data_IF_353880983213
#
_entry.id   IF_353880983213
#
_cell.length_a   1.000
_cell.length_b   1.000
_cell.length_c   1.000
_cell.angle_alpha   90.00
_cell.angle_beta   90.00
_cell.angle_gamma   90.00
#
_symmetry.space_group_name_H-M   'P 1'
#
loop_
_entity.id
_entity.type
_entity.pdbx_description
1 polymer ?
#
# COMPACT_ATOMS: atom_id res chain seq x y z
N UNK A 1 26.45 6.90 -4.90
CA UNK A 1 26.61 6.72 -3.83
C UNK A 1 26.74 6.81 -2.78
N UNK A 2 26.60 7.75 -1.70
CA UNK A 2 25.62 8.84 -0.53
C UNK A 2 24.51 8.24 -0.58
N UNK A 3 23.90 8.80 -1.95
CA UNK A 3 22.12 8.78 -1.87
C UNK A 3 21.72 6.93 -1.62
N UNK A 4 22.25 6.14 -1.71
CA UNK A 4 22.08 4.99 -1.61
C UNK A 4 21.97 4.96 -0.44
N UNK A 5 23.53 5.04 -0.01
CA UNK A 5 23.33 5.18 1.67
C UNK A 5 22.18 5.36 2.77
N UNK A 6 21.91 6.87 2.07
CA UNK A 6 20.97 7.24 2.68
C UNK A 6 19.73 6.34 2.83
N UNK A 7 19.76 5.87 1.37
CA UNK A 7 18.40 5.21 1.30
C UNK A 7 18.19 3.41 2.84
N UNK A 8 19.24 3.54 1.94
CA UNK A 8 19.87 1.82 3.36
C UNK A 8 19.29 2.29 4.49
N UNK A 9 19.43 3.55 5.00
CA UNK A 9 19.62 3.68 6.47
C UNK A 9 18.56 3.93 6.87
N UNK A 10 17.28 4.10 6.27
CA UNK A 10 15.98 3.79 6.71
C UNK A 10 15.16 2.88 6.35
N UNK A 11 15.61 1.85 4.67
CA UNK A 11 15.04 1.05 3.92
C UNK A 11 15.22 -0.15 5.43
N UNK A 12 16.53 -0.46 5.63
CA UNK A 12 16.68 -1.63 5.99
C UNK A 12 16.22 -2.17 7.18
N UNK A 13 15.81 -0.75 8.26
CA UNK A 13 14.94 -0.95 9.10
C UNK A 13 13.65 -0.78 9.06
N UNK A 14 13.34 -0.40 8.36
CA UNK A 14 11.72 0.03 7.85
C UNK A 14 11.43 -1.87 7.40
N UNK A 15 12.34 -2.08 6.65
CA UNK A 15 11.83 -3.75 5.89
C UNK A 15 11.65 -4.88 7.02
N UNK A 16 12.38 -4.73 7.90
CA UNK A 16 12.61 -5.73 9.15
C UNK A 16 11.71 -5.42 9.93
N UNK A 17 11.35 -3.90 10.39
CA UNK A 17 10.05 -3.85 10.81
C UNK A 17 8.76 -4.55 9.95
N UNK A 18 9.00 -4.74 8.77
CA UNK A 18 7.85 -5.07 7.99
C UNK A 18 7.48 -6.57 8.06
N UNK A 19 9.01 -7.24 8.33
CA UNK A 19 8.60 -8.76 8.33
C UNK A 19 8.47 -9.37 9.33
N UNK A 20 8.43 -8.14 11.13
CA UNK A 20 8.09 -8.34 11.91
C UNK A 20 6.72 -8.37 12.45
N UNK A 21 6.14 -7.42 11.91
CA UNK A 21 4.60 -7.08 11.48
C UNK A 21 4.10 -8.26 10.94
N UNK A 22 4.23 -8.38 10.14
CA UNK A 22 4.06 -9.89 9.50
C UNK A 22 4.15 -11.07 9.92
N UNK A 23 5.33 -11.16 10.68
CA UNK A 23 5.10 -12.71 11.58
C UNK A 23 4.43 -12.30 12.53
N UNK A 24 4.30 -11.43 13.23
CA UNK A 24 3.28 -11.29 14.23
C UNK A 24 2.09 -11.36 14.60
N UNK A 25 1.37 -10.89 13.04
CA UNK A 25 0.18 -11.10 12.41
C UNK A 25 0.14 -12.65 12.04
N UNK A 26 1.05 -13.26 11.41
CA UNK A 26 0.80 -14.59 10.68
C UNK A 26 0.43 -15.46 12.40
N UNK A 27 1.66 -15.09 13.07
CA UNK A 27 1.37 -16.58 14.56
C UNK A 27 0.00 -16.15 15.17
N UNK A 28 -0.50 -14.99 15.15
CA UNK A 28 -1.83 -14.57 15.86
C UNK A 28 -2.69 -14.76 15.25
N UNK A 29 -2.62 -14.78 14.05
CA UNK A 29 -3.67 -15.16 12.82
C UNK A 29 -5.51 -15.35 14.15
N UNK A 30 -5.04 -16.46 14.60
CA UNK A 30 -6.65 -16.33 15.18
C UNK A 30 -7.46 -15.70 16.71
N UNK A 31 -6.32 -14.73 16.39
CA UNK A 31 -7.10 -13.47 17.42
C UNK A 31 -7.09 -12.20 16.35
N UNK A 32 -6.53 -12.38 15.55
CA UNK A 32 -7.02 -11.13 14.72
C UNK A 32 -7.21 -11.20 12.92
N UNK A 33 -8.51 -12.16 13.05
CA UNK A 33 -8.97 -12.38 11.95
C UNK A 33 -9.74 -10.93 11.44
N UNK A 34 -9.16 -10.43 10.69
CA UNK A 34 -9.71 -9.73 10.42
C UNK A 34 -9.33 -9.32 8.46
N UNK A 35 -10.37 -8.39 8.00
CA UNK A 35 -9.78 -8.60 6.39
C UNK A 35 -9.06 -7.34 6.26
N UNK A 36 -8.57 -6.51 7.01
CA UNK A 36 -7.46 -5.65 7.21
C UNK A 36 -6.04 -6.80 6.96
N UNK A 37 -5.77 -7.45 7.74
CA UNK A 37 -4.41 -8.28 7.56
C UNK A 37 -4.45 -8.70 6.70
N UNK A 38 -5.28 -9.73 6.35
CA UNK A 38 -5.49 -10.22 5.03
C UNK A 38 -4.62 -8.91 3.61
N UNK A 39 -5.34 -7.90 3.66
CA UNK A 39 -4.58 -6.82 2.57
C UNK A 39 -3.41 -6.20 2.56
N UNK A 40 -3.12 -6.03 4.51
CA UNK A 40 -1.47 -5.66 4.84
C UNK A 40 -0.49 -7.40 4.59
N UNK A 41 -0.89 -8.28 4.56
CA UNK A 41 -0.21 -9.33 4.11
C UNK A 41 0.12 -9.34 2.67
N UNK A 42 -0.89 -9.32 1.67
CA UNK A 42 -0.85 -8.99 0.57
C UNK A 42 -0.06 -7.84 0.13
N UNK A 43 -0.50 -6.62 0.53
CA UNK A 43 0.87 -5.57 0.27
C UNK A 43 1.84 -5.56 0.88
N UNK A 44 2.71 -6.46 2.05
CA UNK A 44 3.94 -6.62 2.48
C UNK A 44 4.21 -7.44 1.15
N UNK A 45 3.88 -8.35 1.04
CA UNK A 45 4.35 -9.33 -0.50
C UNK A 45 4.76 -8.58 -1.65
N UNK A 46 3.82 -7.85 -1.70
CA UNK A 46 3.79 -6.64 -3.32
C UNK A 46 4.73 -5.90 -3.13
N UNK A 47 4.81 -5.36 -2.01
CA UNK A 47 6.09 -4.17 -1.47
C UNK A 47 7.30 -4.56 -1.33
N UNK A 48 7.34 -5.99 -1.39
CA UNK A 48 8.87 -6.70 -1.10
C UNK A 48 9.27 -6.83 -2.56
N UNK A 49 8.06 -7.30 -2.97
CA UNK A 49 8.72 -7.29 -4.83
C UNK A 49 9.02 -6.22 -5.61
N UNK A 50 8.54 -5.09 -5.41
CA UNK A 50 8.17 -4.01 -5.55
C UNK A 50 9.98 -3.10 -5.11
N UNK A 51 10.23 -3.80 -3.93
CA UNK A 51 11.27 -3.14 -3.50
C UNK A 51 12.59 -3.67 -4.52
N UNK A 52 12.18 -5.29 -4.70
CA UNK A 52 13.62 -5.94 -5.21
C UNK A 52 13.53 -5.11 -6.27
N UNK A 53 12.55 -5.16 -6.94
CA UNK A 53 12.75 -4.38 -8.51
C UNK A 53 13.17 -3.21 -8.78
N UNK A 54 12.96 -2.16 -7.99
CA UNK A 54 13.44 -0.63 -7.54
C UNK A 54 14.51 -0.52 -7.34
N UNK A 55 15.04 -1.46 -6.54
CA UNK A 55 16.71 -1.80 -5.38
C UNK A 55 17.33 -2.43 -6.81
N UNK A 56 17.14 -2.95 -8.03
CA UNK A 56 18.04 -3.23 -9.16
C UNK A 56 17.44 -1.96 -10.02
N UNK A 57 16.82 -1.84 -10.39
CA UNK A 57 16.58 -0.91 -11.08
C UNK A 57 16.71 0.34 -11.17
N UNK A 58 16.89 1.31 -9.96
CA UNK A 58 16.92 2.33 -9.84
C UNK A 58 17.98 2.64 -8.64
N UNK A 59 18.01 2.11 -7.60
CA UNK A 59 18.84 2.55 -6.77
C UNK A 59 20.49 1.80 -6.87
N UNK A 60 20.24 0.51 -7.19
CA UNK A 60 21.79 0.12 -7.01
C UNK A 60 22.25 0.46 -9.09
N UNK A 61 21.22 0.82 -9.65
CA UNK A 61 21.96 1.10 -11.07
C UNK A 61 22.90 2.67 -11.41
N UNK A 62 21.91 3.26 -10.60
CA UNK A 62 21.96 4.83 -10.37
C UNK A 62 23.13 5.03 -9.36
N UNK A 63 23.69 3.67 -8.38
CA UNK A 63 24.99 4.10 -7.73
C UNK A 63 26.12 3.65 -8.16
N UNK A 64 25.89 2.83 -9.38
CA UNK A 64 26.89 1.66 -10.49
C UNK A 64 27.47 1.99 -11.20
N UNK A 65 28.98 2.81 -11.06
CA UNK A 65 29.31 3.73 -12.11
C UNK A 65 29.91 2.43 -13.22
N UNK A 66 29.90 2.44 -14.46
CA UNK A 66 30.54 1.78 -15.87
C UNK A 66 31.66 0.96 -15.73
N UNK A 67 32.78 1.12 -14.68
CA UNK A 67 33.56 0.75 -14.06
C UNK A 67 33.64 -0.02 -12.80
N UNK A 68 32.78 0.04 -12.29
CA UNK A 68 32.38 -0.54 -10.51
C UNK A 68 32.52 -1.78 -10.33
N UNK A 69 32.57 -2.18 -9.32
CA UNK A 69 32.83 -4.14 -8.75
C UNK A 69 31.52 -4.73 -9.55
N UNK A 70 29.99 -3.89 -10.00
CA UNK A 70 29.02 -4.68 -9.84
C UNK A 70 28.65 -4.14 -11.49
N UNK A 71 29.46 -3.09 -12.31
CA UNK A 71 29.35 -3.08 -13.46
C UNK A 71 29.28 -4.19 -14.60
N UNK A 72 29.64 -5.38 -14.46
CA UNK A 72 29.52 -7.01 -14.68
C UNK A 72 28.28 -7.39 -14.84
N UNK A 73 27.61 -6.95 -13.93
CA UNK A 73 26.15 -7.61 -13.33
C UNK A 73 25.06 -6.74 -14.67
N UNK A 74 25.52 -4.94 -14.51
CA UNK A 74 24.38 -4.64 -15.42
C UNK A 74 24.93 -5.05 -16.79
N UNK A 75 26.15 -4.98 -17.68
CA UNK A 75 26.81 -5.42 -18.92
C UNK A 75 26.12 -7.10 -19.20
N UNK A 76 26.15 -7.96 -18.12
CA UNK A 76 25.92 -9.23 -18.89
C UNK A 76 24.03 -9.34 -19.03
N UNK A 77 23.33 -8.99 -18.08
CA UNK A 77 21.53 -8.42 -18.35
C UNK A 77 21.32 -7.43 -19.48
N UNK A 78 22.26 -7.03 -20.53
CA UNK A 78 21.81 -5.70 -21.24
C UNK A 78 21.43 -6.88 -22.70
N UNK A 79 20.53 -5.87 -23.26
CA UNK A 79 19.90 -6.59 -24.14
C UNK A 79 19.72 -7.96 -23.96
N UNK A 80 18.80 -8.34 -22.96
CA UNK A 80 18.30 -9.34 -22.58
C UNK A 80 16.70 -9.23 -22.17
N UNK A 81 16.14 -10.47 -22.40
CA UNK A 81 14.73 -10.59 -21.94
C UNK A 81 14.71 -10.27 -20.10
N UNK A 82 15.62 -10.21 -19.35
CA UNK A 82 15.96 -10.04 -17.96
C UNK A 82 15.36 -8.62 -18.04
N UNK A 83 16.14 -7.54 -18.82
CA UNK A 83 16.14 -6.01 -18.92
C UNK A 83 15.04 -5.54 -19.65
N UNK A 84 13.96 -6.42 -20.27
CA UNK A 84 12.83 -6.03 -20.70
C UNK A 84 11.74 -6.35 -19.62
N UNK A 85 12.07 -7.73 -18.61
CA UNK A 85 11.24 -8.03 -17.52
C UNK A 85 11.20 -7.26 -16.50
N UNK A 86 12.32 -6.59 -16.31
CA UNK A 86 12.79 -5.56 -15.46
C UNK A 86 12.52 -4.27 -15.39
N UNK A 87 12.12 -3.88 -16.83
CA UNK A 87 11.48 -2.27 -17.06
C UNK A 87 9.84 -2.56 -16.85
N UNK A 88 9.38 -3.33 -17.24
CA UNK A 88 8.14 -4.00 -17.44
C UNK A 88 7.55 -3.95 -16.07
N UNK A 89 8.27 -4.63 -15.35
CA UNK A 89 7.80 -5.05 -13.52
C UNK A 89 8.43 -3.77 -12.82
N UNK A 90 8.78 -2.31 -13.55
CA UNK A 90 8.57 -1.13 -12.65
C UNK A 90 6.82 -0.56 -12.74
N UNK A 91 6.55 -0.48 -14.04
CA UNK A 91 5.26 -0.25 -14.73
C UNK A 91 4.21 -1.13 -13.61
N UNK A 92 4.28 -2.28 -14.03
CA UNK A 92 3.58 -3.26 -13.21
C UNK A 92 3.29 -2.87 -12.24
N UNK A 93 4.45 -2.66 -11.14
CA UNK A 93 4.36 -2.74 -9.54
C UNK A 93 3.77 -1.20 -9.31
N UNK A 94 3.94 -0.24 -10.15
CA UNK A 94 3.21 0.96 -10.10
C UNK A 94 1.61 0.63 -10.15
N UNK A 95 1.19 -0.44 -11.12
CA UNK A 95 -0.48 -0.53 -11.54
C UNK A 95 -1.16 -1.18 -9.81
N UNK A 96 -0.35 -2.04 -9.83
CA UNK A 96 -0.29 -2.66 -8.60
C UNK A 96 -0.77 -2.02 -7.47
N UNK A 97 0.57 -1.13 -6.85
CA UNK A 97 0.35 -0.37 -5.48
C UNK A 97 -0.78 0.75 -5.75
N UNK A 98 -1.03 1.47 -6.85
CA UNK A 98 -1.93 2.60 -6.97
C UNK A 98 -3.53 1.40 -7.01
N UNK A 99 -3.92 0.48 -7.34
CA UNK A 99 -4.91 -0.37 -7.21
C UNK A 99 -4.94 -1.25 -5.68
N UNK A 100 -4.24 -1.77 -5.27
CA UNK A 100 -4.38 -2.00 -3.71
C UNK A 100 -4.80 -0.92 -3.00
N UNK A 101 -4.17 -0.03 -2.79
CA UNK A 101 -4.42 0.98 -2.04
C UNK A 101 -5.63 1.53 -2.63
N UNK A 102 -6.29 1.94 -3.78
CA UNK A 102 -7.67 2.08 -3.24
C UNK A 102 -8.81 1.03 -3.28
N UNK A 103 -8.32 -0.54 -3.33
CA UNK A 103 -9.23 -1.50 -3.10
C UNK A 103 -9.21 -1.10 -1.43
N UNK A 104 -8.10 -1.06 -1.14
CA UNK A 104 -8.14 -1.28 0.58
C UNK A 104 -8.90 0.49 1.12
N UNK A 105 -8.46 1.06 0.49
CA UNK A 105 -9.99 2.47 0.49
C UNK A 105 -11.32 2.05 0.43
N UNK A 106 -11.71 1.45 -0.55
CA UNK A 106 -12.88 0.80 -0.46
C UNK A 106 -13.30 -0.23 0.76
N UNK A 107 -12.05 -1.35 1.07
CA UNK A 107 -12.44 -1.88 2.00
C UNK A 107 -12.55 -1.37 3.12
N UNK A 108 -12.01 -0.21 3.20
CA UNK A 108 -12.33 0.07 4.94
C UNK A 108 -13.63 1.02 4.31
N UNK A 109 -14.23 1.91 3.84
CA UNK A 109 -15.35 2.08 3.66
C UNK A 109 -16.18 1.44 3.74
N UNK A 110 -16.12 0.15 3.25
CA UNK A 110 -17.67 -0.77 3.03
C UNK A 110 -17.75 -1.44 4.54
N UNK A 111 -16.66 -1.62 5.09
CA UNK A 111 -16.42 -2.29 6.49
C UNK A 111 -17.43 -1.17 7.58
N UNK A 112 -16.74 0.39 7.02
CA UNK A 112 -17.35 1.25 8.13
C UNK A 112 -18.77 1.64 7.93
N UNK A 113 -19.57 1.18 6.74
CA UNK A 113 -20.90 1.51 6.24
C UNK A 113 -21.37 0.19 7.21
N UNK A 114 -20.75 -1.04 7.01
CA UNK A 114 -21.34 -2.35 7.53
C UNK A 114 -20.74 -3.15 8.18
N UNK A 115 -20.39 -3.38 9.15
CA UNK A 115 -19.38 -4.32 9.74
C UNK A 115 -19.57 -5.30 9.80
N UNK A 116 -20.72 -5.67 10.00
CA UNK A 116 -21.44 -7.26 10.23
C UNK A 116 -21.18 -8.39 8.39
N UNK A 117 -22.18 -7.31 7.49
CA UNK A 117 -21.74 -8.01 6.36
C UNK A 117 -20.06 -7.80 5.36
N UNK A 118 -20.17 -6.45 5.63
CA UNK A 118 -18.54 -6.18 4.30
C UNK A 118 -17.62 -7.38 5.04
N UNK A 119 -16.98 -7.46 6.47
CA UNK A 119 -16.19 -8.19 7.43
C UNK A 119 -16.00 -9.33 6.55
N UNK A 120 -17.23 -10.01 6.81
CA UNK A 120 -17.56 -11.89 6.13
C UNK A 120 -17.42 -11.40 4.76
N UNK A 121 -17.56 -10.60 3.98
CA UNK A 121 -17.64 -10.35 2.66
C UNK A 121 -16.23 -10.73 2.26
N UNK A 122 -14.98 -9.47 2.37
CA UNK A 122 -14.32 -9.54 2.51
C UNK A 122 -13.18 -10.48 2.62
N UNK A 123 -13.12 -11.21 4.21
CA UNK A 123 -12.78 -12.56 4.62
C UNK A 123 -12.79 -13.33 3.76
N UNK A 124 -13.84 -13.43 2.86
CA UNK A 124 -14.49 -14.72 2.10
C UNK A 124 -13.59 -14.53 0.63
N UNK A 125 -13.97 -13.46 0.42
CA UNK A 125 -13.78 -12.66 -1.36
C UNK A 125 -12.51 -12.18 -1.21
N UNK A 126 -11.75 -11.83 -0.92
CA UNK A 126 -10.39 -10.86 -0.79
C UNK A 126 -9.26 -11.50 -1.71
N UNK A 127 -9.46 -12.53 -1.95
CA UNK A 127 -8.20 -13.41 -2.89
C UNK A 127 -8.60 -13.09 -4.83
N UNK A 128 -9.84 -12.67 -4.59
CA UNK A 128 -10.78 -12.62 -5.88
C UNK A 128 -9.39 -11.28 -6.38
N UNK A 129 -10.23 -9.67 -5.71
CA UNK A 129 -9.39 -8.57 -5.98
C UNK A 129 -8.00 -8.89 -6.04
N UNK A 130 -7.73 -9.38 -5.33
CA UNK A 130 -5.86 -9.66 -5.00
C UNK A 130 -4.93 -10.32 -6.67
N UNK A 131 -6.48 -11.29 -6.67
CA UNK A 131 -5.27 -11.71 -8.28
C UNK A 131 -5.86 -10.92 -9.44
N UNK A 132 -6.95 -10.35 -9.88
CA UNK A 132 -6.82 -9.19 -10.30
C UNK A 132 -5.90 -8.39 -10.38
N UNK A 133 -5.40 -7.26 -9.11
CA UNK A 133 -4.31 -6.54 -9.12
C UNK A 133 -3.03 -7.31 -9.25
N UNK A 134 -2.90 -8.39 -8.65
CA UNK A 134 -1.68 -8.82 -9.64
C UNK A 134 -1.66 -9.03 -10.85
N UNK A 135 -2.45 -9.63 -11.45
CA UNK A 135 -2.45 -9.98 -13.04
C UNK A 135 -2.96 -8.81 -14.21
N UNK A 136 -3.78 -8.39 -14.13
CA UNK A 136 -4.38 -7.56 -14.71
C UNK A 136 -3.50 -6.31 -15.64
N UNK A 137 -2.54 -6.20 -14.51
CA UNK A 137 -1.82 -4.99 -15.35
C UNK A 137 -0.57 -5.51 -16.10
N UNK A 138 -0.34 -6.68 -16.34
CA UNK A 138 0.31 -7.65 -16.95
C UNK A 138 -0.11 -7.40 -18.73
N UNK A 139 -1.29 -7.36 -18.85
CA UNK A 139 -1.96 -6.84 -20.35
C UNK A 139 -1.66 -5.23 -20.55
N UNK A 140 -1.77 -4.62 -19.89
CA UNK A 140 -1.94 -3.14 -20.04
C UNK A 140 -0.08 -3.23 -20.34
N UNK A 141 1.01 -3.65 -19.66
CA UNK A 141 2.16 -3.54 -20.10
C UNK A 141 2.63 -4.60 -20.76
N UNK A 142 2.11 -5.19 -21.41
CA UNK A 142 2.81 -6.18 -22.64
C UNK A 142 3.43 -5.45 -24.04
N UNK A 143 3.20 -4.91 -24.16
CA UNK A 143 3.87 -3.89 -25.27
C UNK A 143 5.05 -3.36 -24.94
N UNK A 144 5.44 -3.20 -23.26
CA UNK A 144 6.69 -2.77 -22.85
C UNK A 144 7.41 -3.79 -22.39
N UNK A 145 6.79 -5.17 -22.49
CA UNK A 145 7.62 -6.23 -21.81
C UNK A 145 8.04 -6.35 -23.59
N UNK A 146 7.52 -6.58 -24.45
CA UNK A 146 7.81 -6.70 -25.93
C UNK A 146 8.94 -6.02 -26.16
N UNK A 147 9.20 -4.68 -25.77
CA UNK A 147 9.73 -3.23 -26.20
C UNK A 147 11.56 -4.02 -26.39
N UNK A 148 12.38 -3.33 -26.97
CA UNK A 148 13.64 -3.27 -26.72
C UNK A 148 14.31 -2.46 -25.28
N UNK A 149 14.99 -3.44 -24.84
CA UNK A 149 15.77 -2.21 -23.25
C UNK A 149 16.99 -2.57 -23.26
N UNK A 150 17.52 -1.80 -22.92
CA UNK A 150 18.92 -1.53 -22.78
C UNK A 150 19.51 -0.56 -21.63
N UNK A 151 21.02 -1.22 -21.14
CA UNK A 151 21.61 -0.46 -20.15
C UNK A 151 22.44 0.74 -20.57
N UNK A 152 22.00 1.81 -20.47
CA UNK A 152 22.46 3.10 -20.77
C UNK A 152 23.60 3.65 -20.21
N UNK A 153 24.26 4.43 -20.49
CA UNK A 153 25.38 5.49 -19.38
C UNK A 153 24.35 7.03 -19.53
N UNK A 154 24.45 7.22 -18.01
CA UNK A 154 24.12 8.68 -17.79
C UNK A 154 25.41 9.42 -17.89
N UNK A 155 24.80 10.65 -17.52
CA UNK A 155 26.09 12.22 -17.87
C UNK A 155 27.08 11.62 -16.56
N UNK A 156 26.60 11.24 -15.45
CA UNK A 156 27.42 11.09 -14.27
C UNK A 156 28.00 9.58 -14.52
N UNK A 157 28.31 8.74 -15.46
CA UNK A 157 28.57 7.40 -15.60
C UNK A 157 28.08 6.24 -14.92
N UNK A 158 26.96 6.45 -14.67
CA UNK A 158 26.03 5.43 -13.85
C UNK A 158 25.36 4.97 -14.79
N UNK A 159 24.62 3.23 -14.08
CA UNK A 159 23.86 2.70 -15.05
C UNK A 159 22.47 2.82 -14.99
N UNK A 160 21.96 3.37 -16.36
CA UNK A 160 20.25 3.68 -16.40
C UNK A 160 19.47 2.87 -17.51
N UNK A 161 18.11 2.06 -16.68
CA UNK A 161 17.84 1.28 -18.00
C UNK A 161 16.59 2.27 -18.98
N UNK A 162 16.94 2.06 -19.83
CA UNK A 162 16.25 2.84 -20.72
C UNK A 162 15.24 1.71 -21.73
N UNK A 163 13.83 2.23 -22.60
CA UNK A 163 13.74 0.97 -23.52
C UNK A 163 13.06 1.95 -24.57
N UNK A 164 12.78 1.51 -26.40
CA UNK A 164 12.60 2.32 -27.26
C UNK A 164 11.11 2.21 -26.74
N UNK A 165 10.22 3.30 -26.28
CA UNK A 165 9.32 3.41 -25.78
C UNK A 165 8.97 4.67 -25.93
N UNK A 166 8.27 5.32 -26.36
CA UNK A 166 7.68 6.84 -26.35
C UNK A 166 7.32 7.14 -25.01
N UNK A 167 7.79 7.63 -24.10
CA UNK A 167 7.08 7.91 -22.94
C UNK A 167 6.13 8.58 -22.45
N UNK A 168 5.57 9.19 -23.42
CA UNK A 168 3.82 9.01 -23.45
C UNK A 168 3.17 7.90 -24.00
N UNK A 169 3.50 6.94 -24.24
CA UNK A 169 2.25 6.03 -24.87
C UNK A 169 2.88 5.07 -23.10
N UNK A 170 4.08 5.42 -22.56
CA UNK A 170 4.63 4.77 -21.46
C UNK A 170 3.65 5.28 -20.09
N UNK A 171 3.83 6.52 -20.12
CA UNK A 171 2.79 7.63 -18.93
C UNK A 171 1.92 7.58 -19.11
N UNK A 172 1.03 7.95 -20.06
CA UNK A 172 -0.47 8.61 -20.38
C UNK A 172 -1.71 7.67 -20.00
N UNK A 173 -1.15 5.84 -20.04
CA UNK A 173 -2.36 4.87 -19.66
C UNK A 173 -2.13 4.90 -17.88
N UNK A 174 -0.94 5.23 -17.72
CA UNK A 174 -0.41 5.03 -16.17
C UNK A 174 -1.17 6.01 -15.22
N UNK A 175 -1.12 7.24 -16.20
CA UNK A 175 -1.90 8.66 -15.33
C UNK A 175 -3.32 8.60 -15.64
N UNK A 176 -3.88 7.89 -16.14
CA UNK A 176 -5.34 7.67 -16.57
C UNK A 176 -5.64 7.04 -15.41
N UNK A 177 -5.34 5.87 -15.14
CA UNK A 177 -5.34 4.64 -14.06
C UNK A 177 -5.34 5.20 -12.35
N UNK A 178 -3.83 6.00 -12.95
CA UNK A 178 -3.91 6.78 -11.23
C UNK A 178 -4.45 7.51 -10.78
N UNK A 179 -4.83 8.38 -11.58
CA UNK A 179 -5.92 9.73 -11.38
C UNK A 179 -7.57 8.68 -10.93
N UNK A 180 -7.82 7.93 -11.22
CA UNK A 180 -9.00 7.13 -11.38
C UNK A 180 -8.94 6.29 -9.66
N UNK A 181 -7.58 5.79 -9.41
CA UNK A 181 -7.67 5.20 -8.05
C UNK A 181 -7.55 6.36 -7.52
N UNK A 182 -6.85 7.39 -7.26
CA UNK A 182 -6.86 8.61 -6.57
C UNK A 182 -7.96 9.30 -6.39
N UNK A 183 -9.01 9.72 -7.44
CA UNK A 183 -10.38 10.12 -7.28
C UNK A 183 -11.38 9.04 -6.33
N UNK A 184 -11.09 7.11 -6.54
CA UNK A 184 -12.05 6.73 -5.62
C UNK A 184 -11.10 6.56 -4.16
N UNK A 185 -10.16 6.45 -3.96
CA UNK A 185 -9.56 6.57 -2.60
C UNK A 185 -10.08 8.18 -1.91
N UNK A 186 -9.93 9.12 -2.45
CA UNK A 186 -10.58 10.46 -2.02
C UNK A 186 -12.15 10.40 -1.97
N UNK A 187 -12.28 9.71 -2.66
CA UNK A 187 -13.64 10.36 -2.10
C UNK A 187 -14.03 8.96 -1.08
N UNK A 188 -13.98 7.38 -1.25
CA UNK A 188 -14.14 6.55 -0.33
C UNK A 188 -13.32 7.22 1.43
N UNK A 189 -12.26 7.47 1.10
CA UNK A 189 -11.89 8.51 2.49
C UNK A 189 -12.78 9.63 3.15
N UNK A 190 -13.21 10.41 2.14
CA UNK A 190 -14.14 11.58 2.50
C UNK A 190 -15.73 11.21 3.36
N UNK A 191 -16.26 9.90 2.23
CA UNK A 191 -17.47 9.68 2.81
C UNK A 191 -16.99 9.04 4.15
N UNK A 192 -15.81 8.00 4.60
CA UNK A 192 -15.57 7.32 5.58
C UNK A 192 -15.20 8.47 6.63
N UNK A 193 -15.04 9.78 6.57
CA UNK A 193 -14.15 10.72 7.40
C UNK A 193 -15.63 11.39 7.81
N UNK A 194 -17.18 11.56 7.15
CA UNK A 194 -18.00 12.10 6.85
C UNK A 194 -19.29 10.84 8.05
N UNK A 195 -18.65 10.05 7.81
CA UNK A 195 -19.60 8.78 8.57
C UNK A 195 -19.35 8.62 10.23
N UNK A 196 -17.83 8.58 10.48
CA UNK A 196 -16.88 8.80 11.45
C UNK A 196 -17.36 10.08 12.50
N UNK A 197 -17.63 11.45 11.70
CA UNK A 197 -18.23 12.26 12.62
C UNK A 197 -19.41 12.21 13.04
N UNK A 198 -20.13 11.89 12.11
CA UNK A 198 -21.70 11.45 12.69
C UNK A 198 -21.95 10.45 13.56
N UNK A 199 -21.29 9.40 13.92
CA UNK A 199 -21.27 8.35 14.48
C UNK A 199 -21.17 9.00 16.19
N UNK A 200 -21.68 8.40 17.01
CA UNK A 200 -21.06 8.03 18.21
C UNK A 200 -19.84 7.58 18.68
N UNK A 201 -19.60 7.76 20.33
CA UNK A 201 -18.24 7.78 21.01
C UNK A 201 -17.75 6.39 20.52
N UNK A 202 -18.99 5.47 21.00
CA UNK A 202 -19.00 3.93 21.29
C UNK A 202 -18.62 3.16 19.80
N UNK A 203 -19.35 3.57 18.77
CA UNK A 203 -19.22 3.52 17.84
C UNK A 203 -17.96 4.11 17.03
N UNK A 204 -17.31 5.22 17.58
CA UNK A 204 -16.51 5.70 17.30
C UNK A 204 -14.83 4.78 17.40
N UNK A 205 -15.00 4.20 19.00
CA UNK A 205 -14.14 3.23 19.79
C UNK A 205 -13.79 2.25 18.92
N UNK A 206 -15.05 1.88 18.48
CA UNK A 206 -15.29 0.55 17.73
C UNK A 206 -14.84 0.48 16.22
N UNK A 207 -15.21 1.68 15.56
CA UNK A 207 -14.67 1.80 14.04
C UNK A 207 -12.97 2.17 14.90
N UNK A 208 -12.09 1.85 13.94
CA UNK A 208 -10.88 1.33 13.47
C UNK A 208 -10.73 2.90 13.13
N UNK A 209 -11.10 4.01 13.77
CA UNK A 209 -10.77 5.43 13.57
C UNK A 209 -9.05 5.54 13.18
N UNK A 210 -8.27 4.79 13.73
CA UNK A 210 -6.71 4.77 13.30
C UNK A 210 -6.55 4.35 12.37
N UNK A 211 -7.01 3.86 11.45
CA UNK A 211 -6.87 3.32 10.10
C UNK A 211 -7.56 4.55 9.12
N UNK A 212 -8.07 5.00 9.73
CA UNK A 212 -8.74 5.79 8.14
C UNK A 212 -7.80 7.38 8.55
N UNK A 213 -6.79 6.97 9.55
CA UNK A 213 -5.82 7.67 9.54
C UNK A 213 -4.26 7.36 8.69
N UNK A 214 -4.09 5.95 8.44
CA UNK A 214 -3.62 5.25 7.88
C UNK A 214 -3.94 5.51 6.11
N UNK A 215 -5.39 5.13 5.92
CA UNK A 215 -5.90 5.32 4.70
C UNK A 215 -5.37 6.66 4.04
N UNK A 216 -5.62 8.03 4.46
CA UNK A 216 -5.45 9.36 4.56
C UNK A 216 -4.33 9.55 4.06
N UNK A 217 -2.91 8.91 5.09
CA UNK A 217 -1.69 8.79 5.26
C UNK A 217 -0.99 8.36 3.47
N UNK A 218 -1.50 7.78 3.15
CA UNK A 218 -1.30 6.75 2.21
C UNK A 218 -1.55 7.12 0.38
N UNK A 219 -3.08 8.12 0.77
CA UNK A 219 -3.61 8.49 -0.39
C UNK A 219 -3.15 9.88 -0.74
N UNK A 220 -2.22 10.43 0.31
CA UNK A 220 -1.44 11.64 0.21
C UNK A 220 -0.08 11.04 -0.75
N UNK A 221 0.23 9.82 -0.11
CA UNK A 221 1.73 8.95 -0.86
C UNK A 221 1.51 9.06 -2.42
N UNK A 222 0.01 8.56 -2.77
CA UNK A 222 -0.38 8.27 -4.08
C UNK A 222 -0.64 9.46 -4.83
N UNK A 223 -1.24 10.59 -3.97
CA UNK A 223 -1.23 11.47 -4.71
C UNK A 223 0.62 12.27 -4.99
N UNK A 224 0.88 12.15 -4.24
CA UNK A 224 2.35 13.27 -4.37
C UNK A 224 2.92 12.02 -5.41
N UNK A 225 2.97 10.66 -5.73
CA UNK A 225 3.53 9.49 -6.85
C UNK A 225 2.85 9.97 -8.01
N UNK A 226 1.64 10.70 -8.14
CA UNK A 226 1.03 10.83 -9.44
C UNK A 226 1.50 12.03 -9.92
N UNK A 227 1.47 13.09 -9.00
CA UNK A 227 2.33 14.44 -9.66
C UNK A 227 3.66 13.98 -10.14
N UNK A 228 4.61 13.23 -9.67
CA UNK A 228 5.80 13.07 -10.17
C UNK A 228 5.72 12.04 -11.40
N UNK A 229 4.67 11.49 -11.45
CA UNK A 229 4.44 10.53 -13.04
C UNK A 229 3.78 11.82 -14.03
N UNK A 230 2.83 12.46 -14.00
CA UNK A 230 2.80 13.64 -14.89
C UNK A 230 4.34 14.51 -15.24
N UNK A 231 4.32 14.99 -13.97
CA UNK A 231 6.03 15.41 -14.23
C UNK A 231 7.14 14.76 -14.96
N UNK A 232 6.73 13.68 -15.07
CA UNK A 232 7.99 13.02 -15.73
C UNK A 232 7.38 12.40 -17.39
N UNK A 233 6.17 12.84 -17.55
CA UNK A 233 5.22 12.30 -18.68
C UNK A 233 5.92 14.40 -19.93
N UNK A 234 6.25 15.58 -18.66
CA UNK A 234 5.23 16.12 -19.60
C UNK A 234 7.08 17.12 -19.84
N UNK A 235 7.94 16.59 -19.28
CA UNK A 235 9.63 17.06 -19.32
C UNK A 235 10.24 16.05 -19.56
N UNK A 236 10.07 14.73 -20.38
CA UNK A 236 10.57 13.33 -20.84
C UNK A 236 12.54 14.05 -21.19
N UNK A 237 12.30 15.34 -22.38
CA UNK A 237 13.52 15.57 -22.87
C UNK A 237 14.40 16.60 -22.12
N UNK A 238 13.83 16.94 -20.58
CA UNK A 238 14.56 18.48 -19.95
C UNK A 238 15.52 17.80 -18.91
N UNK A 239 16.22 18.67 -18.49
CA UNK A 239 16.86 18.20 -16.84
C UNK A 239 15.81 17.62 -15.59
N UNK A 240 14.86 18.49 -15.90
CA UNK A 240 13.94 18.03 -14.78
C UNK A 240 13.74 16.63 -14.81
N UNK A 241 13.21 16.15 -15.70
CA UNK A 241 13.68 14.78 -15.66
C UNK A 241 14.45 13.87 -15.21
N UNK A 242 15.55 13.61 -16.00
CA UNK A 242 16.63 13.24 -14.88
C UNK A 242 16.69 13.64 -13.61
N UNK A 243 16.64 14.77 -13.28
CA UNK A 243 16.57 14.95 -11.59
C UNK A 243 15.49 14.36 -10.88
N UNK A 244 14.21 14.18 -11.32
CA UNK A 244 13.20 14.01 -10.98
C UNK A 244 12.98 12.01 -10.72
N UNK A 245 13.46 11.55 -11.93
CA UNK A 245 13.67 10.05 -11.98
C UNK A 245 14.49 9.52 -11.11
N UNK A 246 15.97 10.16 -10.98
CA UNK A 246 17.04 10.34 -10.40
C UNK A 246 16.69 10.02 -8.59
N UNK A 247 16.69 10.98 -8.33
CA UNK A 247 16.22 11.36 -6.97
C UNK A 247 15.30 11.77 -6.41
N UNK A 248 14.01 11.73 -6.94
CA UNK A 248 13.04 12.06 -6.57
C UNK A 248 11.91 10.70 -6.46
N UNK A 249 11.88 9.92 -7.30
CA UNK A 249 11.23 8.67 -7.87
C UNK A 249 11.98 7.60 -6.94
N UNK A 250 12.82 6.99 -5.93
CA UNK A 250 13.27 6.25 -5.42
C UNK A 250 12.18 6.90 -4.40
N UNK A 251 12.67 7.47 -3.44
CA UNK A 251 11.95 8.53 -2.32
C UNK A 251 10.62 8.12 -2.35
N UNK A 252 10.11 8.59 -3.28
CA UNK A 252 8.35 8.31 -3.50
C UNK A 252 7.52 6.61 -3.81
N UNK A 253 8.98 6.11 -4.31
CA UNK A 253 8.62 4.57 -4.57
C UNK A 253 8.93 3.88 -2.90
N UNK A 254 9.34 4.20 -2.09
CA UNK A 254 9.51 4.09 -0.88
C UNK A 254 8.68 3.99 0.12
N UNK A 255 8.16 5.78 0.13
CA UNK A 255 7.09 5.98 0.54
C UNK A 255 5.89 5.12 0.39
N UNK A 256 5.47 4.27 -0.53
CA UNK A 256 4.74 3.31 -1.16
C UNK A 256 5.31 1.85 -0.50
N UNK A 257 6.23 1.85 -0.28
CA UNK A 257 6.89 0.39 0.07
C UNK A 257 6.74 0.27 1.48
N UNK A 258 7.33 1.18 2.36
CA UNK A 258 7.93 0.69 3.57
C UNK A 258 6.94 1.82 4.52
N UNK A 259 6.29 2.84 4.01
CA UNK A 259 5.51 3.32 5.61
C UNK A 259 4.31 3.06 6.05
N UNK A 260 3.76 1.62 5.51
CA UNK A 260 3.14 0.65 5.92
C UNK A 260 3.06 0.18 7.24
N UNK A 261 4.48 -0.19 7.51
CA UNK A 261 4.69 -1.20 8.67
C UNK A 261 4.97 0.17 9.94
N UNK A 262 5.21 0.82 9.76
CA UNK A 262 5.35 2.27 10.67
C UNK A 262 3.86 2.66 11.27
N UNK A 263 3.47 3.08 10.06
CA UNK A 263 1.59 3.34 10.28
C UNK A 263 1.35 2.24 11.05
N UNK A 264 1.25 0.98 10.68
CA UNK A 264 0.60 0.03 11.59
C UNK A 264 0.92 -0.15 13.20
N UNK A 265 2.17 -0.17 13.48
CA UNK A 265 2.81 0.11 14.59
C UNK A 265 2.51 1.35 15.52
N UNK A 266 2.46 2.29 14.84
CA UNK A 266 1.99 3.41 15.64
C UNK A 266 0.55 4.02 16.10
N UNK A 267 -0.39 2.85 14.52
CA UNK A 267 -1.75 3.77 14.66
C UNK A 267 -2.77 2.02 15.45
N UNK A 268 -1.80 1.21 15.45
CA UNK A 268 -2.43 -0.27 16.02
C UNK A 268 -1.92 -0.62 17.23
N UNK A 269 -2.94 -0.24 18.63
CA UNK A 269 -2.57 -0.58 19.84
C UNK A 269 -2.22 -2.15 19.98
N UNK A 270 -3.22 -2.55 19.10
CA UNK A 270 -3.45 -4.93 19.63
C UNK A 270 -1.52 -5.04 19.01
N UNK A 271 -1.37 -4.37 17.67
CA UNK A 271 -0.28 -4.96 17.16
C UNK A 271 0.82 -4.47 18.06
N UNK A 272 0.91 -3.45 18.01
CA UNK A 272 2.36 -2.90 19.18
C UNK A 272 2.10 -3.79 19.80
N UNK A 273 1.32 -4.13 20.89
CA UNK A 273 1.16 -4.56 22.39
C UNK A 273 1.95 -6.10 22.07
N UNK A 274 1.23 -6.65 21.38
CA UNK A 274 1.82 -8.18 20.25
C UNK A 274 3.34 -8.43 19.68
N UNK A 275 3.74 -7.22 19.22
CA UNK A 275 4.97 -6.97 19.09
C UNK A 275 6.04 -6.98 20.18
N UNK A 276 5.50 -5.87 20.96
CA UNK A 276 6.31 -5.84 22.91
C UNK A 276 6.49 -7.56 23.31
N UNK A 277 5.17 -8.04 23.47
CA UNK A 277 4.98 -9.11 24.36
C UNK A 277 6.08 -10.65 23.57
N UNK A 278 6.10 -10.73 22.19
CA UNK A 278 6.16 -11.51 21.23
C UNK A 278 7.94 -11.31 20.63
N UNK A 279 8.25 -10.24 21.17
CA UNK A 279 9.59 -10.11 20.14
C UNK A 279 10.40 -9.57 21.49
N UNK A 280 10.39 -8.89 22.31
CA UNK A 280 11.06 -8.47 23.03
C UNK A 280 10.58 -9.10 24.37
N UNK A 281 10.27 -9.49 24.39
CA UNK A 281 9.42 -10.45 25.27
C UNK A 281 9.26 -9.90 26.93
N UNK A 282 8.76 -7.99 26.63
CA UNK A 282 8.59 -7.24 27.80
C UNK A 282 7.34 -8.16 28.01
N UNK A 283 7.19 -8.82 29.17
CA UNK A 283 5.72 -9.61 30.15
C UNK A 283 4.95 -8.23 30.11
N UNK A 284 3.77 -8.14 29.63
CA UNK A 284 2.89 -7.41 29.69
C UNK A 284 2.21 -7.75 31.13
N UNK A 285 2.21 -7.05 32.07
CA UNK A 285 1.60 -7.04 33.79
C UNK A 285 0.28 -7.43 32.93
N UNK A 286 -0.40 -8.10 33.49
CA UNK A 286 -1.79 -8.81 33.44
C UNK A 286 -2.29 -7.47 33.38
N UNK A 287 -3.24 -7.18 32.53
CA UNK A 287 -4.62 -6.67 32.79
C UNK A 287 -5.41 -7.72 32.87
N UNK A 288 -5.82 -7.76 34.39
CA UNK A 288 -6.40 -8.25 35.29
C UNK A 288 -8.15 -8.17 34.49
N UNK A 289 -8.84 -9.18 33.91
CA UNK A 289 -10.10 -8.63 33.39
C UNK A 289 -10.49 -8.90 35.09
N UNK A 290 -11.27 -7.54 35.04
CA UNK A 290 -12.27 -7.35 36.25
C UNK A 290 -12.89 -8.50 36.58
N UNK A 291 -12.69 -9.10 37.71
CA UNK A 291 -14.12 -10.17 38.10
C UNK A 291 -14.86 -9.24 38.32
N UNK A 292 -16.45 -9.85 37.83
CA UNK A 292 -17.37 -9.58 38.37
C UNK A 292 -18.09 -11.23 38.18
N UNK A 293 -17.92 -12.21 39.14
CA UNK A 293 -18.90 -13.42 38.71
C UNK A 293 -20.30 -12.89 39.09
N UNK A 294 -21.00 -13.06 37.50
CA UNK A 294 -22.79 -12.95 37.68
C UNK A 294 -23.26 -13.88 36.17
N UNK A 295 -23.40 -14.51 36.84
CA UNK A 295 -24.43 -15.83 36.24
C UNK A 295 -24.98 -15.51 34.72
N UNK A 296 -24.88 -15.80 34.01
CA UNK A 296 -25.62 -15.29 32.18
C UNK A 296 -26.58 -15.79 32.28
N UNK A 297 -28.06 -14.94 32.63
CA UNK A 297 -28.67 -14.98 32.47
C UNK A 297 -29.63 -14.05 30.97
N UNK A 298 -29.62 -14.38 30.18
CA UNK A 298 -30.42 -13.89 28.64
C UNK A 298 -31.83 -13.58 29.53
N UNK A 299 -32.77 -12.38 28.80
CA UNK A 299 -32.70 -11.65 27.82
C UNK A 299 -32.69 -10.57 27.65
N UNK A 300 -32.26 -9.62 27.01
CA UNK A 300 -32.43 -7.98 26.18
C UNK A 300 -32.33 -7.34 25.49
N UNK A 301 -31.58 -8.27 24.43
CA UNK A 301 -31.49 -8.08 22.68
C UNK A 301 -32.57 -7.80 21.99
N UNK A 302 -33.44 -8.23 22.56
CA UNK A 302 -34.72 -8.02 21.46
C UNK A 302 -35.28 -6.32 21.58
N UNK A 303 -35.34 -5.72 22.14
CA UNK A 303 -36.21 -4.76 22.51
C UNK A 303 -35.48 -3.53 22.25
N UNK A 304 -34.27 -3.41 22.11
CA UNK A 304 -33.20 -2.44 21.42
C UNK A 304 -33.37 -2.31 20.03
N UNK A 305 -33.92 -2.90 19.45
CA UNK A 305 -33.57 -3.46 17.97
C UNK A 305 -34.31 -2.63 17.09
N UNK A 306 -36.28 -2.83 17.76
CA UNK A 306 -37.59 -2.23 17.73
C UNK A 306 -37.26 -0.90 17.46
N UNK A 307 -36.86 0.12 18.18
CA UNK A 307 -36.75 0.97 18.38
C UNK A 307 -35.97 1.97 17.96
N UNK A 308 -34.87 0.96 16.83
CA UNK A 308 -33.67 1.60 15.83
C UNK A 308 -34.84 1.35 14.80
N UNK A 309 -35.37 0.39 14.33
CA UNK A 309 -35.79 0.40 12.89
C UNK A 309 -37.40 1.51 13.10
N UNK A 310 -37.79 1.59 14.08
CA UNK A 310 -38.92 2.58 14.34
C UNK A 310 -38.31 4.18 13.85
N UNK A 311 -37.58 4.25 14.34
CA UNK A 311 -36.93 5.78 13.88
C UNK A 311 -35.82 6.09 12.98
N UNK A 312 -35.81 4.62 12.09
CA UNK A 312 -35.27 4.81 10.62
C UNK A 312 -36.46 4.82 9.63
N UNK A 313 -37.77 4.44 10.27
CA UNK A 313 -38.90 4.18 9.17
C UNK A 313 -39.25 6.20 9.78
N UNK A 314 -39.41 6.12 10.56
CA UNK A 314 -40.00 7.79 10.56
C UNK A 314 -39.03 8.47 9.70
N UNK A 315 -37.92 8.94 9.47
CA UNK A 315 -37.07 9.25 8.93
C UNK A 315 -37.20 9.38 7.76
N UNK A 316 -37.53 8.39 7.03
CA UNK A 316 -38.14 8.16 5.70
C UNK A 316 -39.33 8.45 5.00
N UNK A 317 -40.30 9.10 6.31
CA UNK A 317 -41.50 8.96 5.37
C UNK A 317 -42.07 10.60 5.40
N UNK A 318 -40.58 11.66 6.14
CA UNK A 318 -40.34 12.84 6.31
C UNK A 318 -40.33 13.74 5.27
N UNK A 319 -40.26 12.87 3.73
CA UNK A 319 -39.22 13.33 2.77
C UNK A 319 -40.31 12.62 1.70
N UNK A 320 -41.47 13.19 1.67
CA UNK A 320 -42.62 12.59 0.43
C UNK A 320 -43.89 13.70 0.99
#
# INVERSE_FOLDING_TARGET
MWMLMVNLIYSIPSLLLYFITAIVIRKNWKKLKSSFFIWYLYDFAMNCLTMIFTFITLKTASATCQTCLLAPFYRTIQDTVISQFLYSMMYHMSYTQYCTTAVISVNRLSIILNHYTFEKLWLRFSIIPMFVICFAPFTVNFPIFSSNCTWGSREDKTFVLFCDVPSTRLYNPLIIFQVACIICSIVCNFISFLVVIKSTTEIKKRLESNFIVLISITTVVQLAGTVITIILNGNSNTSIYKVVHTYVLPFISDGFTIMHPWLLVVLSKPVRHLIRRDIFKFESASVEPHNSGATWQQPQYQHNQQHIQQNISRLTISKY
#
